data_IF_069134000015
#
_entry.id   IF_069134000015
#
_cell.length_a   1.000
_cell.length_b   1.000
_cell.length_c   1.000
_cell.angle_alpha   90.00
_cell.angle_beta   90.00
_cell.angle_gamma   90.00
#
_symmetry.space_group_name_H-M   'P 1'
#
loop_
_entity.id
_entity.type
_entity.pdbx_description
1 polymer ?
#
# COMPACT_ATOMS: atom_id res chain seq x y z
N UNK A 1 1.05 -14.26 -26.65
CA UNK A 1 0.16 -13.40 -25.83
C UNK A 1 -1.71 -14.12 -26.47
N UNK A 2 -2.37 -14.04 -25.53
CA UNK A 2 -4.02 -15.08 -26.02
C UNK A 2 -4.48 -13.88 -25.24
N UNK A 3 -5.41 -13.20 -26.22
CA UNK A 3 -6.63 -12.20 -25.58
C UNK A 3 -7.97 -13.21 -24.80
N UNK A 4 -8.55 -13.32 -24.33
CA UNK A 4 -9.52 -14.23 -23.82
C UNK A 4 -11.04 -13.73 -24.73
N UNK A 5 -11.95 -14.63 -24.08
CA UNK A 5 -12.62 -14.04 -25.27
C UNK A 5 -13.82 -12.75 -24.69
N UNK A 6 -12.90 -12.31 -23.33
CA UNK A 6 -13.95 -11.58 -22.43
C UNK A 6 -12.83 -10.62 -22.43
N UNK A 7 -11.35 -10.42 -23.49
CA UNK A 7 -10.94 -9.21 -23.42
C UNK A 7 -9.69 -8.95 -22.48
N UNK A 8 -9.69 -9.97 -21.85
CA UNK A 8 -8.37 -9.59 -20.68
C UNK A 8 -7.19 -10.51 -21.42
N UNK A 9 -5.91 -9.76 -20.68
CA UNK A 9 -4.64 -10.79 -21.20
C UNK A 9 -4.50 -11.61 -19.97
N UNK A 10 -4.32 -12.73 -19.16
CA UNK A 10 -3.30 -13.24 -18.32
C UNK A 10 -1.98 -13.95 -18.72
N UNK A 11 -0.89 -12.96 -18.01
CA UNK A 11 0.20 -13.84 -18.08
C UNK A 11 0.48 -14.39 -16.22
N UNK A 12 0.96 -15.78 -16.67
CA UNK A 12 1.77 -16.31 -15.39
C UNK A 12 3.16 -16.59 -15.73
N UNK A 13 4.54 -15.89 -14.82
CA UNK A 13 5.41 -16.12 -14.88
C UNK A 13 5.73 -16.81 -13.53
N UNK A 14 7.14 -17.48 -13.22
CA UNK A 14 7.80 -18.18 -12.34
C UNK A 14 8.79 -17.14 -12.31
N UNK A 15 9.09 -16.91 -10.83
CA UNK A 15 10.35 -15.97 -10.31
C UNK A 15 11.82 -16.77 -10.41
N UNK A 16 12.62 -15.99 -11.44
CA UNK A 16 13.70 -16.93 -11.37
C UNK A 16 14.95 -16.31 -9.96
N UNK A 17 14.81 -15.24 -8.87
CA UNK A 17 15.30 -14.37 -8.22
C UNK A 17 14.00 -13.51 -6.99
N UNK A 18 14.75 -12.90 -6.08
CA UNK A 18 14.55 -12.22 -5.11
C UNK A 18 13.67 -10.97 -5.51
N UNK A 19 14.06 -10.61 -6.83
CA UNK A 19 13.67 -9.37 -6.76
C UNK A 19 13.40 -9.40 -8.86
N UNK A 20 12.09 -9.73 -8.99
CA UNK A 20 11.72 -10.16 -10.15
C UNK A 20 10.83 -8.57 -10.80
N UNK A 21 10.90 -8.49 -11.43
CA UNK A 21 10.53 -7.28 -12.49
C UNK A 21 9.54 -7.36 -13.52
N UNK A 22 8.34 -7.20 -13.71
CA UNK A 22 7.21 -7.01 -14.51
C UNK A 22 7.37 -5.33 -15.47
N UNK A 23 7.27 -6.13 -16.31
CA UNK A 23 8.01 -4.66 -17.58
C UNK A 23 6.61 -4.92 -18.66
N UNK A 24 5.88 -3.56 -18.41
CA UNK A 24 5.07 -2.98 -19.61
C UNK A 24 5.42 -2.69 -20.57
N UNK A 25 5.57 -3.68 -21.69
CA UNK A 25 6.21 -2.90 -22.97
C UNK A 25 5.74 -2.88 -23.94
N UNK A 26 5.22 -1.57 -24.98
CA UNK A 26 4.31 -1.64 -25.87
C UNK A 26 5.33 -0.60 -27.39
N UNK A 27 5.18 -1.59 -28.49
CA UNK A 27 5.62 -0.95 -29.65
C UNK A 27 4.46 -0.07 -30.08
N UNK A 28 3.39 0.20 -29.86
CA UNK A 28 2.45 0.94 -30.55
C UNK A 28 2.92 2.05 -31.22
N UNK A 29 2.11 2.32 -32.09
CA UNK A 29 2.33 3.88 -33.28
C UNK A 29 0.99 4.44 -32.70
N UNK A 30 1.08 5.15 -31.52
CA UNK A 30 -0.20 6.12 -30.92
C UNK A 30 0.21 5.84 -29.48
N UNK A 31 -1.38 5.80 -28.65
CA UNK A 31 -1.75 5.84 -27.26
C UNK A 31 -1.98 4.29 -26.96
N UNK A 32 -1.29 3.74 -25.94
CA UNK A 32 -1.61 2.63 -25.32
C UNK A 32 -2.16 2.98 -23.95
N UNK A 33 -3.28 2.75 -23.82
CA UNK A 33 -4.06 2.04 -22.57
C UNK A 33 -4.24 0.85 -21.54
N UNK A 34 -3.55 0.94 -20.28
CA UNK A 34 -3.19 -0.22 -19.18
C UNK A 34 -4.34 0.72 -18.21
N UNK A 35 -5.71 -0.52 -18.36
CA UNK A 35 -6.18 -0.35 -17.12
C UNK A 35 -6.47 -1.61 -16.38
N UNK A 36 -6.65 -1.48 -14.88
CA UNK A 36 -7.46 -2.48 -14.04
C UNK A 36 -5.73 -3.66 -14.07
N UNK A 37 -4.84 -2.86 -13.71
CA UNK A 37 -3.70 -4.30 -13.71
C UNK A 37 -3.69 -4.51 -12.45
N UNK A 38 -3.38 -6.14 -12.45
CA UNK A 38 -3.31 -6.67 -10.86
C UNK A 38 -2.40 -7.71 -10.88
N UNK A 39 -1.34 -7.65 -10.10
CA UNK A 39 -0.42 -9.17 -9.77
C UNK A 39 -0.43 -9.30 -8.81
N UNK A 40 -0.29 -10.74 -8.79
CA UNK A 40 -0.82 -11.57 -7.47
C UNK A 40 -0.19 -12.74 -8.01
N UNK A 41 0.24 -13.71 -6.11
CA UNK A 41 0.43 -14.91 -6.58
C UNK A 41 -0.48 -16.19 -6.95
N UNK A 42 -0.32 -16.67 -7.85
CA UNK A 42 -1.18 -17.93 -7.94
C UNK A 42 -0.87 -18.30 -9.16
N UNK A 43 -1.49 -19.26 -10.34
CA UNK A 43 -1.62 -19.98 -11.10
C UNK A 43 -3.00 -20.07 -11.76
N UNK A 44 -4.18 -19.32 -11.17
CA UNK A 44 -5.20 -18.95 -11.92
C UNK A 44 -5.42 -17.50 -11.49
N UNK A 45 -6.08 -16.79 -12.68
CA UNK A 45 -6.21 -15.48 -12.89
C UNK A 45 -7.57 -15.04 -11.72
N UNK A 46 -7.99 -14.79 -10.71
CA UNK A 46 -8.85 -13.68 -9.96
C UNK A 46 -9.18 -12.68 -11.04
N UNK A 47 -10.45 -12.18 -10.76
CA UNK A 47 -11.13 -11.02 -11.32
C UNK A 47 -10.35 -9.66 -10.34
N UNK A 48 -10.27 -8.68 -11.08
CA UNK A 48 -9.77 -7.82 -10.60
C UNK A 48 -10.61 -6.53 -10.01
N UNK A 49 -9.67 -6.54 -8.42
CA UNK A 49 -9.85 -6.29 -7.37
C UNK A 49 -9.18 -5.00 -7.37
N UNK A 50 -10.58 -3.43 -6.94
CA UNK A 50 -9.94 -2.43 -7.27
C UNK A 50 -9.20 -2.13 -5.73
N UNK A 51 -7.96 -1.27 -5.86
CA UNK A 51 -6.90 -1.16 -4.64
C UNK A 51 -8.30 -0.32 -3.72
N UNK A 52 -8.15 -1.06 -2.44
CA UNK A 52 -8.48 -0.08 -1.35
C UNK A 52 -7.53 0.40 -0.85
N UNK A 53 -7.85 1.92 -0.60
CA UNK A 53 -7.02 2.78 -0.12
C UNK A 53 -7.20 2.70 0.96
N UNK A 54 -6.38 1.88 1.90
CA UNK A 54 -6.19 1.71 3.45
C UNK A 54 -5.14 3.15 3.51
N UNK A 55 -6.61 4.57 3.93
CA UNK A 55 -5.83 5.41 4.26
C UNK A 55 -5.63 4.60 5.86
N UNK A 56 -4.26 4.86 6.13
CA UNK A 56 -3.71 4.08 7.05
C UNK A 56 -4.80 4.98 8.50
N UNK A 57 -5.37 3.89 9.09
CA UNK A 57 -6.80 4.27 9.62
C UNK A 57 -6.82 6.31 10.56
N UNK A 58 -6.11 7.21 9.99
CA UNK A 58 -5.73 8.51 10.30
C UNK A 58 -4.52 8.26 11.48
N UNK A 59 -4.41 7.08 11.76
CA UNK A 59 -3.46 7.17 13.30
C UNK A 59 -1.76 6.80 12.47
N UNK A 60 -1.19 7.54 13.20
CA UNK A 60 0.20 7.70 12.80
C UNK A 60 0.91 6.38 13.50
N UNK A 61 1.99 5.49 13.20
CA UNK A 61 2.15 4.04 13.09
C UNK A 61 3.58 4.38 13.45
N UNK A 62 4.87 3.35 14.38
CA UNK A 62 6.17 4.10 14.90
C UNK A 62 6.13 5.41 15.19
N UNK A 63 7.52 6.23 14.97
CA UNK A 63 8.18 7.27 15.23
C UNK A 63 7.07 8.23 15.17
N UNK A 64 6.10 8.41 14.36
CA UNK A 64 4.73 9.40 14.13
C UNK A 64 4.11 9.59 15.33
N UNK A 65 3.95 8.13 15.90
CA UNK A 65 2.82 7.76 17.06
C UNK A 65 3.04 8.25 18.37
N UNK A 66 4.60 7.76 18.53
CA UNK A 66 5.39 8.62 19.59
C UNK A 66 5.13 9.67 19.47
N UNK A 67 5.50 10.68 18.19
CA UNK A 67 5.87 12.06 18.62
C UNK A 67 4.41 12.71 18.74
N UNK A 68 3.20 12.13 18.52
CA UNK A 68 1.71 12.81 18.66
C UNK A 68 1.35 11.81 20.03
N UNK A 69 1.91 11.08 20.56
CA UNK A 69 1.58 10.48 22.27
C UNK A 69 2.34 11.83 22.84
N UNK A 70 3.59 12.22 22.95
CA UNK A 70 4.09 13.08 23.31
C UNK A 70 3.56 14.54 23.46
N UNK A 71 3.17 15.09 21.89
CA UNK A 71 2.50 15.97 21.87
C UNK A 71 1.40 16.12 22.91
N UNK A 72 0.30 15.15 22.79
CA UNK A 72 -0.70 14.91 23.72
C UNK A 72 -0.72 15.00 25.24
N UNK A 73 0.45 14.34 25.58
CA UNK A 73 1.04 14.56 26.88
C UNK A 73 1.50 15.86 27.40
N UNK A 74 2.11 16.71 26.55
CA UNK A 74 2.60 18.43 26.59
C UNK A 74 1.71 18.91 26.67
N UNK A 75 0.38 18.97 25.70
CA UNK A 75 -1.01 19.79 26.06
C UNK A 75 -1.86 19.92 26.89
N UNK A 76 -1.66 18.22 27.60
CA UNK A 76 -2.90 18.10 28.16
C UNK A 76 -2.25 18.48 30.12
N UNK A 77 -2.46 19.42 30.08
CA UNK A 77 -1.65 19.72 31.76
C UNK A 77 -2.57 19.48 32.43
N UNK A 78 -3.92 19.01 32.03
CA UNK A 78 -4.86 18.67 33.13
C UNK A 78 -4.70 16.94 33.61
N UNK A 79 -4.58 16.06 32.53
CA UNK A 79 -4.63 15.04 32.87
C UNK A 79 -3.25 14.03 32.21
N UNK A 80 -2.07 15.05 32.14
CA UNK A 80 -0.67 14.63 31.66
C UNK A 80 0.03 13.71 32.58
N UNK A 81 0.65 12.10 32.57
CA UNK A 81 1.46 11.22 33.29
C UNK A 81 2.60 11.93 33.19
N UNK A 82 3.07 12.42 32.37
CA UNK A 82 4.35 13.33 31.90
C UNK A 82 4.70 14.73 32.87
N UNK A 83 3.24 15.54 32.90
CA UNK A 83 3.45 16.76 33.73
C UNK A 83 3.44 16.19 35.17
N UNK A 84 2.48 15.28 35.68
CA UNK A 84 2.28 14.76 37.05
C UNK A 84 3.92 14.35 37.76
N UNK A 85 4.60 13.33 36.48
CA UNK A 85 5.74 13.48 36.68
C UNK A 85 7.20 14.77 37.23
N UNK A 86 7.03 15.50 36.34
CA UNK A 86 7.88 17.04 36.54
C UNK A 86 7.26 17.16 37.46
N UNK A 87 6.33 17.30 38.14
CA UNK A 87 5.60 18.59 39.16
C UNK A 87 6.22 17.93 40.76
N UNK A 88 6.74 16.24 40.34
CA UNK A 88 6.91 15.16 41.63
C UNK A 88 8.44 16.16 41.76
N UNK A 89 9.11 16.28 41.14
CA UNK A 89 10.94 16.47 41.28
C UNK A 89 10.77 17.87 41.11
#
# INVERSE_FOLDING_TARGET
LVIGKDGRVHYTFTAENDNPKVRLASKCLGTAHFNQLMIERGDKPTNYVAPVVVEGTGNPTGLFKDLKELNLELTDTANSQLWAKIKLN
#
